data_IF_169709796260
#
_entry.id   IF_169709796260
#
_cell.length_a   1.000
_cell.length_b   1.000
_cell.length_c   1.000
_cell.angle_alpha   90.00
_cell.angle_beta   90.00
_cell.angle_gamma   90.00
#
_symmetry.space_group_name_H-M   'P 1'
#
loop_
_entity.id
_entity.type
_entity.pdbx_description
1 polymer ?
#
# COMPACT_ATOMS: atom_id res chain seq x y z
N UNK A 1 27.27 -30.93 -0.27
CA UNK A 1 28.27 -30.59 0.49
C UNK A 1 29.80 -30.93 0.22
N UNK A 2 30.02 -30.81 -1.06
CA UNK A 2 31.09 -30.91 -1.70
C UNK A 2 32.05 -29.99 -2.22
N UNK A 3 31.65 -28.13 -2.37
CA UNK A 3 32.09 -27.53 -2.53
C UNK A 3 33.23 -26.77 -1.63
N UNK A 4 32.86 -27.07 -0.35
CA UNK A 4 33.38 -26.56 0.76
C UNK A 4 35.19 -26.59 1.07
N UNK A 5 35.53 -28.30 0.43
CA UNK A 5 36.54 -28.70 1.09
C UNK A 5 38.06 -28.03 -0.29
N UNK A 6 37.52 -27.03 -0.92
CA UNK A 6 38.58 -26.64 -1.97
C UNK A 6 38.66 -25.20 -1.46
N UNK A 7 38.28 -24.68 -0.36
CA UNK A 7 39.08 -23.31 0.21
C UNK A 7 39.45 -24.15 1.11
N UNK A 8 39.67 -24.94 2.01
CA UNK A 8 40.47 -25.09 2.65
C UNK A 8 41.87 -24.87 2.19
N UNK A 9 42.74 -25.72 1.19
CA UNK A 9 43.65 -26.09 1.34
C UNK A 9 44.46 -25.33 -0.08
N UNK A 10 43.76 -23.55 -0.04
CA UNK A 10 44.88 -22.61 -0.25
C UNK A 10 45.27 -21.61 0.39
N UNK A 11 44.76 -21.79 1.56
CA UNK A 11 44.98 -21.03 2.91
C UNK A 11 46.05 -21.60 4.27
N UNK A 12 47.11 -22.47 3.39
CA UNK A 12 47.87 -23.24 4.11
C UNK A 12 49.36 -22.79 3.62
N UNK A 13 49.97 -21.99 3.45
CA UNK A 13 51.24 -21.98 2.94
C UNK A 13 52.41 -21.11 3.33
N UNK A 14 51.53 -20.03 4.09
CA UNK A 14 52.41 -18.83 4.33
C UNK A 14 52.20 -18.09 5.84
N UNK A 15 52.34 -18.93 7.14
CA UNK A 15 52.13 -18.45 8.20
C UNK A 15 52.91 -19.33 9.44
N UNK A 16 53.63 -18.14 10.20
CA UNK A 16 54.53 -19.24 11.13
C UNK A 16 53.80 -19.62 12.31
N UNK A 17 54.48 -20.59 12.89
CA UNK A 17 54.05 -21.76 13.81
C UNK A 17 54.66 -21.30 15.16
N UNK A 18 53.30 -20.44 15.98
CA UNK A 18 54.17 -20.37 17.41
C UNK A 18 53.03 -19.87 18.66
N UNK A 19 51.87 -19.03 18.08
CA UNK A 19 50.95 -18.31 18.66
C UNK A 19 49.70 -19.27 18.49
N UNK A 20 49.52 -20.17 17.51
CA UNK A 20 48.48 -19.87 16.70
C UNK A 20 46.81 -21.00 17.55
N UNK A 21 47.02 -21.79 18.47
CA UNK A 21 45.63 -22.11 19.45
C UNK A 21 44.71 -21.58 19.72
N UNK A 22 45.45 -21.02 20.78
CA UNK A 22 44.66 -19.88 21.70
C UNK A 22 43.88 -18.98 21.11
N UNK A 23 44.26 -18.08 20.29
CA UNK A 23 43.56 -17.20 19.16
C UNK A 23 42.51 -17.46 18.86
N UNK A 24 43.00 -18.67 17.73
CA UNK A 24 41.78 -19.05 16.51
C UNK A 24 41.14 -20.11 17.60
N UNK A 25 41.16 -20.62 18.66
CA UNK A 25 39.63 -21.36 19.51
C UNK A 25 38.95 -20.59 19.81
N UNK A 26 39.11 -19.01 20.59
CA UNK A 26 38.65 -18.14 20.77
C UNK A 26 37.64 -17.63 19.75
N UNK A 27 38.64 -17.52 18.99
CA UNK A 27 38.02 -16.42 17.62
C UNK A 27 36.74 -17.12 16.53
N UNK A 28 36.94 -18.53 16.98
CA UNK A 28 36.23 -19.43 16.14
C UNK A 28 35.05 -19.35 17.17
N UNK A 29 35.59 -19.39 18.86
CA UNK A 29 34.39 -19.84 19.48
C UNK A 29 32.89 -18.37 19.43
N UNK A 30 33.94 -17.48 19.44
CA UNK A 30 32.79 -15.76 19.67
C UNK A 30 32.54 -15.86 18.48
N UNK A 31 32.96 -16.13 17.08
CA UNK A 31 32.02 -16.02 15.92
C UNK A 31 30.87 -17.10 15.54
N UNK A 32 31.35 -18.05 16.20
CA UNK A 32 29.98 -19.38 16.32
C UNK A 32 28.73 -18.90 17.53
N UNK A 33 29.45 -18.36 18.63
CA UNK A 33 28.23 -17.45 19.26
C UNK A 33 27.56 -16.47 18.87
N UNK A 34 28.35 -15.41 18.21
CA UNK A 34 28.12 -14.47 17.49
C UNK A 34 27.16 -14.64 16.30
N UNK A 35 27.29 -15.97 15.71
CA UNK A 35 26.86 -16.28 14.73
C UNK A 35 25.23 -17.39 15.13
N UNK A 36 25.64 -17.72 16.39
CA UNK A 36 24.46 -18.53 17.01
C UNK A 36 23.38 -17.55 17.60
N UNK A 37 24.00 -16.41 18.24
CA UNK A 37 22.82 -15.34 18.51
C UNK A 37 21.92 -14.78 17.37
N UNK A 38 20.81 -15.83 17.19
CA UNK A 38 19.48 -15.40 16.37
C UNK A 38 18.41 -14.43 17.50
N UNK A 39 19.24 -13.41 17.47
CA UNK A 39 18.35 -12.20 18.45
C UNK A 39 17.32 -12.44 17.15
N UNK A 40 15.82 -12.80 17.72
CA UNK A 40 14.81 -12.23 17.01
C UNK A 40 14.70 -10.93 17.48
N UNK A 41 15.25 -9.99 16.33
CA UNK A 41 14.75 -8.87 16.66
C UNK A 41 13.00 -8.26 15.88
N UNK A 42 12.30 -8.82 16.73
CA UNK A 42 11.05 -9.02 17.11
C UNK A 42 10.30 -7.48 17.69
N UNK A 43 11.07 -6.44 17.16
CA UNK A 43 10.21 -5.22 17.55
C UNK A 43 9.20 -5.02 17.03
N UNK A 44 8.10 -5.72 17.77
CA UNK A 44 7.08 -4.95 17.71
C UNK A 44 6.61 -4.25 18.14
N UNK A 45 6.65 -3.31 16.88
CA UNK A 45 6.19 -1.86 16.53
C UNK A 45 4.39 -2.21 16.49
N UNK A 46 3.60 -1.98 17.60
CA UNK A 46 2.17 -1.85 17.52
C UNK A 46 1.70 -0.66 16.55
N UNK A 47 2.08 0.04 16.53
CA UNK A 47 1.70 1.23 15.39
C UNK A 47 2.14 1.12 14.23
N UNK A 48 2.95 0.19 13.72
CA UNK A 48 3.96 0.10 12.26
C UNK A 48 3.12 -0.96 11.78
N UNK A 49 2.50 -1.85 12.68
CA UNK A 49 1.80 -3.01 12.47
C UNK A 49 0.18 -2.60 11.78
N UNK A 50 -0.24 -1.67 12.66
CA UNK A 50 -1.75 -1.46 12.16
C UNK A 50 -1.12 0.12 11.00
N UNK A 51 -0.08 0.31 10.88
CA UNK A 51 -0.16 1.30 9.90
C UNK A 51 0.05 0.49 8.43
N UNK A 52 0.90 -0.74 8.72
CA UNK A 52 0.87 -1.76 6.78
C UNK A 52 -0.18 -2.25 7.44
N UNK A 53 -1.20 -2.79 7.81
CA UNK A 53 -2.33 -3.53 7.98
C UNK A 53 -3.44 -2.18 7.27
N UNK A 54 -3.62 -1.43 7.70
CA UNK A 54 -4.49 -0.25 7.61
C UNK A 54 -3.67 0.17 5.69
N UNK A 55 -2.66 0.28 5.29
CA UNK A 55 -2.24 1.06 3.54
C UNK A 55 -2.65 -0.31 3.02
N UNK A 56 -2.44 -1.24 3.70
CA UNK A 56 -2.72 -3.13 2.80
C UNK A 56 -4.54 -2.96 2.25
N UNK A 57 -4.88 -2.49 3.55
CA UNK A 57 -6.26 -2.60 3.08
C UNK A 57 -6.73 -1.31 2.36
N UNK A 58 -6.38 -0.28 2.40
CA UNK A 58 -6.78 1.40 1.66
C UNK A 58 -6.32 0.99 0.16
N UNK A 59 -4.95 0.16 -0.22
CA UNK A 59 -4.63 -0.48 -1.31
C UNK A 59 -5.66 -1.31 -1.74
N UNK A 60 -5.52 -2.39 -1.53
CA UNK A 60 -7.27 -3.16 -1.86
C UNK A 60 -8.12 -2.65 -2.27
N UNK A 61 -8.84 -1.59 -1.41
CA UNK A 61 -10.15 -1.04 -1.37
C UNK A 61 -9.77 -0.16 -2.85
N UNK A 62 -8.73 0.46 -2.89
CA UNK A 62 -8.02 1.28 -4.53
C UNK A 62 -8.48 0.63 -5.41
N UNK A 63 -7.62 -0.93 -5.55
CA UNK A 63 -7.90 -1.30 -6.49
C UNK A 63 -8.64 -1.84 -6.70
N UNK A 64 -9.91 -2.18 -5.59
CA UNK A 64 -11.22 -2.82 -6.27
C UNK A 64 -12.14 -1.89 -6.97
N UNK A 65 -12.08 -0.45 -6.55
CA UNK A 65 -12.66 0.74 -7.24
C UNK A 65 -11.56 1.32 -8.52
N UNK A 66 -11.05 0.76 -9.35
CA UNK A 66 -10.15 1.28 -10.22
C UNK A 66 -9.60 -0.09 -11.07
N UNK A 67 -10.56 -1.04 -11.66
CA UNK A 67 -10.33 -1.80 -12.36
C UNK A 67 -10.34 -1.70 -14.00
N UNK A 68 -11.09 -0.56 -14.37
CA UNK A 68 -11.16 -0.04 -15.78
C UNK A 68 -9.46 0.82 -15.89
N UNK A 69 -8.85 0.47 -17.06
CA UNK A 69 -7.22 0.42 -17.48
C UNK A 69 -7.12 1.95 -17.46
N UNK A 70 -7.69 2.30 -17.91
CA UNK A 70 -7.87 4.14 -18.39
C UNK A 70 -8.00 4.61 -17.39
N UNK A 71 -8.67 4.47 -16.10
CA UNK A 71 -9.30 5.20 -14.99
C UNK A 71 -7.75 4.77 -13.55
N UNK A 72 -7.04 3.71 -13.60
CA UNK A 72 -6.10 3.21 -12.99
C UNK A 72 -4.53 4.13 -13.66
N UNK A 73 -4.67 4.38 -15.05
CA UNK A 73 -3.57 5.41 -15.75
C UNK A 73 -3.86 6.68 -15.55
N UNK A 74 -5.12 6.74 -15.24
CA UNK A 74 -5.41 8.33 -15.19
C UNK A 74 -5.44 8.69 -14.01
N UNK A 75 -5.37 7.75 -12.91
CA UNK A 75 -5.13 7.80 -11.49
C UNK A 75 -3.59 7.78 -11.23
N UNK A 76 -2.50 7.34 -11.74
CA UNK A 76 -1.43 7.21 -11.45
C UNK A 76 -0.66 8.68 -12.27
N UNK A 77 -1.17 9.23 -12.73
CA UNK A 77 -1.11 9.77 -12.97
C UNK A 77 -1.15 11.50 -12.55
N UNK A 78 -2.82 11.79 -12.82
CA UNK A 78 -3.13 12.67 -11.74
C UNK A 78 -3.29 12.93 -10.21
N UNK A 79 -3.15 11.44 -9.20
CA UNK A 79 -2.67 11.75 -7.92
C UNK A 79 -1.36 12.95 -7.92
N UNK A 80 -0.03 12.10 -8.35
CA UNK A 80 0.91 12.90 -8.35
C UNK A 80 0.79 14.19 -8.49
N UNK A 81 0.55 14.64 -9.59
CA UNK A 81 0.21 16.08 -10.13
C UNK A 81 -0.69 16.75 -9.22
N UNK A 82 -1.69 16.14 -8.57
CA UNK A 82 -2.57 16.90 -7.96
C UNK A 82 -1.60 17.31 -6.44
N UNK A 83 -1.26 16.29 -6.14
CA UNK A 83 -0.30 15.97 -4.86
C UNK A 83 0.82 17.46 -4.91
N UNK A 84 1.70 17.56 -6.32
CA UNK A 84 2.77 18.36 -6.62
C UNK A 84 2.09 19.62 -6.40
N UNK A 85 0.72 19.88 -7.15
CA UNK A 85 0.42 21.09 -6.80
C UNK A 85 -0.48 21.66 -5.87
N UNK A 86 -0.63 20.79 -5.11
CA UNK A 86 -0.70 21.12 -4.00
C UNK A 86 0.28 21.45 -2.76
N UNK A 87 0.98 20.37 -2.91
CA UNK A 87 2.61 20.94 -2.18
C UNK A 87 2.78 22.56 -2.91
N UNK A 88 2.88 22.73 -4.35
CA UNK A 88 3.47 23.67 -4.75
C UNK A 88 3.09 25.03 -4.48
N UNK A 89 1.21 24.75 -3.98
CA UNK A 89 0.73 26.39 -3.90
C UNK A 89 0.92 26.64 -1.96
N UNK A 90 1.94 26.54 -1.59
CA UNK A 90 2.45 26.48 -0.44
C UNK A 90 3.86 27.45 -0.47
N UNK A 91 4.28 27.00 -1.80
CA UNK A 91 5.78 27.37 -2.29
C UNK A 91 6.58 27.86 -3.50
N UNK A 92 5.60 27.87 -5.10
CA UNK A 92 5.62 28.64 -5.90
C UNK A 92 4.17 29.76 -6.01
N UNK A 93 4.54 30.10 -7.42
CA UNK A 93 3.59 31.44 -8.06
C UNK A 93 2.46 29.86 -8.07
N UNK A 94 1.23 30.87 -7.32
CA UNK A 94 -0.27 30.25 -7.40
C UNK A 94 -1.08 29.83 -8.56
N UNK A 95 -0.78 30.31 -9.65
CA UNK A 95 -1.10 30.11 -11.13
C UNK A 95 -1.28 28.81 -11.28
N UNK A 96 -0.17 28.25 -11.49
CA UNK A 96 0.38 27.00 -11.92
C UNK A 96 0.48 25.97 -11.00
N UNK A 97 0.58 26.05 -9.60
CA UNK A 97 0.44 25.02 -8.82
C UNK A 97 -1.47 25.21 -8.11
N UNK A 98 -2.02 26.27 -8.71
CA UNK A 98 -3.57 25.56 -9.13
C UNK A 98 -3.62 25.05 -10.08
N UNK A 99 -3.46 25.19 -11.10
CA UNK A 99 -3.62 24.49 -12.34
C UNK A 99 -3.32 23.25 -12.45
N UNK A 100 -2.24 22.68 -11.61
CA UNK A 100 -1.76 21.31 -11.46
C UNK A 100 -2.59 20.81 -10.76
N UNK A 101 -3.16 21.13 -9.73
CA UNK A 101 -3.71 20.25 -8.45
C UNK A 101 -4.98 20.36 -9.22
N UNK A 102 -5.77 21.55 -9.76
CA UNK A 102 -7.12 21.26 -10.91
C UNK A 102 -6.92 20.20 -12.18
N UNK A 103 -5.70 20.22 -12.58
CA UNK A 103 -5.56 19.77 -13.86
C UNK A 103 -5.14 17.86 -13.06
N UNK A 104 -4.77 17.91 -12.05
CA UNK A 104 -4.72 16.20 -11.75
C UNK A 104 -6.04 15.82 -11.07
N UNK A 105 -6.43 17.06 -10.68
CA UNK A 105 -8.44 16.36 -9.95
C UNK A 105 -9.24 16.04 -11.22
N UNK A 106 -9.16 16.82 -12.36
CA UNK A 106 -9.66 16.50 -13.53
C UNK A 106 -9.29 15.47 -13.91
N UNK A 107 -8.11 15.04 -13.93
CA UNK A 107 -8.12 13.44 -14.78
C UNK A 107 -8.44 12.22 -14.11
N UNK A 108 -8.43 12.54 -12.67
CA UNK A 108 -9.09 11.29 -12.00
C UNK A 108 -10.39 11.08 -11.78
N UNK A 109 -11.35 12.76 -11.81
CA UNK A 109 -12.60 13.14 -12.23
C UNK A 109 -12.97 12.17 -13.82
N UNK A 110 -12.25 12.09 -14.75
CA UNK A 110 -12.40 11.57 -15.40
C UNK A 110 -12.52 10.35 -15.90
N UNK A 111 -11.42 9.21 -15.12
CA UNK A 111 -11.48 8.36 -15.24
C UNK A 111 -12.48 8.01 -14.30
N UNK A 112 -12.77 8.30 -13.07
CA UNK A 112 -14.31 7.93 -12.52
C UNK A 112 -15.81 7.82 -13.35
N UNK A 113 -15.37 8.67 -14.40
CA UNK A 113 -16.67 9.01 -15.47
C UNK A 113 -16.72 7.96 -16.19
N UNK A 114 -15.17 7.54 -16.81
CA UNK A 114 -15.05 6.63 -17.39
C UNK A 114 -15.65 5.06 -16.83
N UNK A 115 -15.31 4.57 -15.87
CA UNK A 115 -15.15 3.50 -15.14
C UNK A 115 -16.67 3.50 -14.62
N UNK A 116 -18.00 4.55 -14.09
CA UNK A 116 -18.66 4.79 -13.86
C UNK A 116 -19.49 4.96 -12.52
N UNK A 117 -18.37 5.18 -11.53
CA UNK A 117 -18.38 5.21 -10.57
C UNK A 117 -18.22 6.24 -9.60
N UNK A 118 -18.26 6.79 -8.35
CA UNK A 118 -18.53 8.19 -7.56
C UNK A 118 -16.26 8.19 -7.05
N UNK A 119 -16.39 9.55 -6.94
CA UNK A 119 -14.72 9.93 -6.50
C UNK A 119 -14.67 10.25 -5.02
N UNK A 120 -13.67 9.49 -4.67
CA UNK A 120 -13.46 9.33 -3.12
C UNK A 120 -14.06 10.33 -2.25
N UNK A 121 -13.90 11.57 -2.68
CA UNK A 121 -14.43 12.55 -1.44
C UNK A 121 -16.09 12.83 -2.02
N UNK A 122 -16.43 12.44 -3.10
CA UNK A 122 -18.03 13.09 -3.23
C UNK A 122 -18.45 11.83 -2.60
N UNK A 123 -18.19 10.87 -2.37
CA UNK A 123 -18.44 9.67 -1.91
C UNK A 123 -19.50 9.86 -0.07
N UNK A 124 -18.37 10.26 0.81
CA UNK A 124 -18.96 10.77 2.14
C UNK A 124 -19.61 12.05 2.20
N UNK A 125 -19.80 13.07 1.27
CA UNK A 125 -20.89 13.99 0.75
C UNK A 125 -22.05 13.39 0.23
N UNK A 126 -22.07 12.40 -0.63
CA UNK A 126 -23.05 12.28 -0.94
C UNK A 126 -24.48 11.39 0.41
N UNK A 127 -23.64 10.95 0.52
CA UNK A 127 -23.97 9.65 1.75
C UNK A 127 -24.69 10.90 3.22
N UNK A 128 -23.58 11.65 3.23
CA UNK A 128 -24.55 12.66 4.02
C UNK A 128 -25.13 13.61 4.02
N UNK A 129 -25.73 13.58 2.33
CA UNK A 129 -27.26 14.11 1.36
C UNK A 129 -28.21 13.44 0.96
N UNK A 130 -27.44 12.35 1.93
CA UNK A 130 -28.58 10.54 1.28
C UNK A 130 -28.70 10.33 -0.18
N UNK A 131 -27.75 11.14 -0.90
CA UNK A 131 -27.83 10.60 -2.31
C UNK A 131 -27.11 9.15 -2.95
N UNK A 132 -27.58 8.56 -4.13
CA UNK A 132 -27.02 7.72 -4.31
C UNK A 132 -25.66 7.31 -4.35
N UNK A 133 -25.02 6.62 -4.03
CA UNK A 133 -23.65 6.48 -4.05
C UNK A 133 -22.97 4.98 -4.84
N UNK A 134 -22.48 5.41 -5.79
CA UNK A 134 -21.63 4.22 -6.35
C UNK A 134 -20.54 4.23 -6.38
N UNK A 135 -20.11 3.14 -5.06
CA UNK A 135 -18.31 3.18 -5.00
C UNK A 135 -17.59 2.38 -5.72
N UNK A 136 -18.39 1.28 -6.40
CA UNK A 136 -17.71 0.40 -7.71
C UNK A 136 -19.09 0.30 -8.63
N UNK A 137 -18.30 0.45 -9.85
CA UNK A 137 -19.22 0.58 -11.03
C UNK A 137 -20.14 -0.69 -10.97
N UNK A 138 -21.22 -0.88 -11.85
CA UNK A 138 -22.49 -2.02 -11.82
C UNK A 138 -21.49 -3.51 -12.79
N UNK A 139 -20.64 -3.17 -13.21
CA UNK A 139 -20.17 -4.43 -14.28
C UNK A 139 -18.86 -4.95 -13.68
N UNK A 140 -18.09 -4.26 -12.25
CA UNK A 140 -17.66 -5.35 -11.29
C UNK A 140 -17.57 -5.67 -10.64
N UNK A 141 -19.51 -5.60 -10.26
CA UNK A 141 -20.29 -5.77 -9.15
C UNK A 141 -19.64 -7.47 -9.13
N UNK A 142 -19.30 -8.67 -8.36
CA UNK A 142 -19.76 -10.20 -8.70
C UNK A 142 -21.08 -10.03 -9.17
N UNK A 143 -21.21 -10.92 -10.14
CA UNK A 143 -23.07 -11.36 -10.33
C UNK A 143 -22.82 -12.45 -9.21
N UNK A 144 -24.11 -11.99 -8.76
CA UNK A 144 -24.91 -12.38 -7.28
C UNK A 144 -25.31 -14.08 -7.68
N UNK A 145 -24.41 -15.15 -7.59
CA UNK A 145 -25.32 -16.49 -7.57
C UNK A 145 -26.38 -16.23 -7.03
N UNK A 146 -27.09 -16.95 -7.52
CA UNK A 146 -28.99 -16.94 -7.54
C UNK A 146 -29.75 -16.91 -6.12
N UNK A 147 -29.04 -16.68 -5.18
CA UNK A 147 -29.75 -16.93 -3.57
C UNK A 147 -29.68 -16.11 -2.41
N UNK A 148 -30.12 -15.07 -2.68
CA UNK A 148 -30.70 -14.11 -1.83
C UNK A 148 -30.54 -12.73 -2.04
N UNK A 149 -31.78 -12.09 -1.79
CA UNK A 149 -31.69 -10.33 -1.66
C UNK A 149 -30.99 -9.78 -0.59
N UNK A 150 -29.97 -9.48 -0.61
CA UNK A 150 -30.03 -8.69 0.34
C UNK A 150 -30.35 -6.88 0.24
N UNK A 151 -31.37 -7.22 1.05
CA UNK A 151 -31.75 -5.66 1.80
C UNK A 151 -31.26 -4.46 1.08
N UNK A 152 -31.89 -4.08 0.37
CA UNK A 152 -31.60 -2.82 -0.04
C UNK A 152 -32.27 -1.82 1.06
N UNK A 153 -31.00 -1.96 2.22
CA UNK A 153 -31.64 -1.09 3.10
C UNK A 153 -31.59 0.43 2.97
N UNK A 154 -32.62 1.16 2.69
CA UNK A 154 -33.05 2.87 2.75
C UNK A 154 -34.13 2.36 3.48
N UNK A 155 -34.49 2.95 4.78
CA UNK A 155 -35.68 3.14 5.88
C UNK A 155 -36.55 4.17 5.33
N UNK A 156 -37.17 4.53 4.40
CA UNK A 156 -37.87 5.22 4.31
C UNK A 156 -39.37 4.92 4.87
N UNK A 157 -39.66 4.83 5.91
CA UNK A 157 -41.27 5.17 6.90
C UNK A 157 -41.89 6.05 6.54
N UNK A 158 -42.88 5.49 6.01
CA UNK A 158 -44.20 6.74 5.51
C UNK A 158 -44.86 6.89 7.30
N UNK A 159 -44.93 8.30 7.51
CA UNK A 159 -45.83 9.14 8.34
C UNK A 159 -47.54 8.31 8.26
N UNK A 160 -47.78 7.87 9.49
CA UNK A 160 -49.36 7.89 9.29
C UNK A 160 -49.43 8.57 10.42
N UNK A 161 -50.44 9.55 10.33
CA UNK A 161 -50.94 10.12 10.99
C UNK A 161 -52.10 9.61 11.79
N UNK A 162 -52.97 9.24 12.53
CA UNK A 162 -53.91 9.58 13.14
C UNK A 162 -54.33 9.83 15.13
#
# INVERSE_FOLDING_TARGET
>A
MAISRLAHRRFRRHWPRGLHTYYYELACAAVDLLARRKIPMAYNFPIARRVIRWSRSAARQWRLRHQHPVNFALHLVGIPLALAGLVSLAFLAWPYALSAFCGGYLLQWIGHRIEGNDVGELIPLKRWLGLPVVAIAPQYLPVANDSHPQHQQNPVQPTEHS
#
